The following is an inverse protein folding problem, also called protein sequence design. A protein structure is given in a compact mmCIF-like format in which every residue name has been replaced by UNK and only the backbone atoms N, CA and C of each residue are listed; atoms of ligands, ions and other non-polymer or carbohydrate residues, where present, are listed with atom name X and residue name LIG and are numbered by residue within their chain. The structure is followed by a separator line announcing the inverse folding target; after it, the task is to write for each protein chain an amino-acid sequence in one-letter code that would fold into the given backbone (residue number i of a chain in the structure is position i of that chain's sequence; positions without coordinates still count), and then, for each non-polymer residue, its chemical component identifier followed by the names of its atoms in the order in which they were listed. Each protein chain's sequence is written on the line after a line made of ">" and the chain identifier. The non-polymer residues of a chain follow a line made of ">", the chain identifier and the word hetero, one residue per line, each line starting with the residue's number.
data_IF_868642018774
#
_entry.id   IF_868642018774
#
_cell.length_a   1.000
_cell.length_b   1.000
_cell.length_c   1.000
_cell.angle_alpha   90.00
_cell.angle_beta   90.00
_cell.angle_gamma   90.00
#
_symmetry.space_group_name_H-M   'P 1'
#
loop_
_entity.id
_entity.type
_entity.pdbx_description
1 polymer ?
#
# COMPACT_ATOMS: atom_id res chain seq x y z
N UNK A 1 15.15 -14.42 23.12
CA UNK A 1 13.65 -14.02 21.95
C UNK A 1 14.18 -12.69 21.10
N UNK A 2 14.37 -13.35 20.12
CA UNK A 2 14.70 -12.28 18.95
C UNK A 2 13.79 -11.32 18.89
N UNK A 3 14.07 -10.01 18.81
CA UNK A 3 13.24 -9.09 18.47
C UNK A 3 12.11 -9.48 17.24
N UNK A 4 11.13 -9.29 17.69
CA UNK A 4 10.51 -9.96 16.02
C UNK A 4 10.30 -8.04 16.06
N UNK A 5 10.96 -8.09 14.26
CA UNK A 5 11.26 -6.92 13.65
C UNK A 5 9.47 -6.54 13.02
N UNK A 6 9.16 -5.54 13.59
CA UNK A 6 8.39 -5.16 13.20
C UNK A 6 7.87 -4.83 11.45
N UNK A 7 7.82 -5.70 11.02
CA UNK A 7 7.61 -6.31 9.22
C UNK A 7 6.41 -4.62 8.62
N UNK A 8 5.75 -4.32 9.93
CA UNK A 8 5.24 -3.11 9.32
C UNK A 8 6.08 -2.20 9.26
N UNK A 9 6.81 -1.67 9.66
CA UNK A 9 7.59 -0.31 10.10
C UNK A 9 9.02 -0.93 8.95
N UNK A 10 9.41 -1.79 8.22
CA UNK A 10 10.22 -2.24 7.44
C UNK A 10 10.05 -2.25 5.75
N UNK A 11 10.74 -1.19 5.63
CA UNK A 11 10.65 -1.19 3.92
C UNK A 11 10.70 -2.15 2.91
N UNK A 12 9.46 -2.69 1.92
CA UNK A 12 9.95 -3.92 1.31
C UNK A 12 11.64 -3.85 0.33
N UNK A 13 11.29 -4.29 -0.78
CA UNK A 13 12.23 -4.21 -1.89
C UNK A 13 12.01 -3.16 -2.97
N UNK A 14 12.81 -2.19 -3.21
CA UNK A 14 11.95 -1.51 -4.90
C UNK A 14 11.23 -1.28 -5.18
N UNK A 15 11.24 -2.55 -5.82
CA UNK A 15 10.70 -3.19 -6.62
C UNK A 15 9.07 -3.14 -6.37
N UNK A 16 9.04 -3.86 -5.13
CA UNK A 16 7.84 -4.01 -4.29
C UNK A 16 6.94 -2.51 -4.35
N UNK A 17 8.02 -1.76 -3.77
CA UNK A 17 7.58 -0.12 -3.29
C UNK A 17 6.66 0.35 -4.59
N UNK A 18 7.95 0.44 -5.93
CA UNK A 18 7.31 1.17 -7.04
C UNK A 18 6.14 0.70 -7.66
N UNK A 19 6.15 -0.69 -7.47
CA UNK A 19 5.20 -1.55 -8.13
C UNK A 19 3.89 -0.88 -7.04
N UNK A 20 3.99 -1.13 -5.90
CA UNK A 20 2.69 -0.47 -5.16
C UNK A 20 2.74 0.83 -4.91
N UNK A 21 3.49 1.39 -5.17
CA UNK A 21 3.07 3.16 -5.85
C UNK A 21 2.53 3.49 -6.82
N UNK A 22 3.12 2.83 -7.76
CA UNK A 22 2.72 3.11 -9.50
C UNK A 22 1.22 2.95 -9.62
N UNK A 23 0.33 1.28 -8.78
CA UNK A 23 -1.07 1.15 -8.73
C UNK A 23 -1.63 1.82 -7.98
N UNK A 24 -1.48 2.02 -6.57
CA UNK A 24 -1.86 3.09 -6.28
C UNK A 24 -2.51 4.71 -6.68
N UNK A 25 -1.56 4.74 -7.67
CA UNK A 25 -1.44 5.97 -8.37
C UNK A 25 -2.35 5.54 -9.67
N UNK A 26 -2.11 4.66 -9.72
CA UNK A 26 -3.17 4.39 -11.23
C UNK A 26 -4.89 4.27 -10.70
N UNK A 27 -5.17 3.78 -9.34
CA UNK A 27 -6.65 4.13 -8.55
C UNK A 27 -6.88 4.97 -8.25
N UNK A 28 -6.20 6.47 -7.70
CA UNK A 28 -6.76 7.81 -7.69
C UNK A 28 -6.86 8.24 -9.18
N UNK A 29 -5.81 7.76 -9.83
CA UNK A 29 -6.35 8.47 -11.51
C UNK A 29 -7.37 8.45 -12.09
N UNK A 30 -8.33 7.06 -11.69
CA UNK A 30 -9.62 6.95 -12.15
C UNK A 30 -10.80 7.68 -11.82
N UNK A 31 -10.30 8.47 -10.27
CA UNK A 31 -11.79 9.28 -9.64
C UNK A 31 -11.72 10.49 -10.61
N UNK A 32 -13.08 11.17 -10.27
CA UNK A 32 -13.20 12.22 -11.21
C UNK A 32 -11.85 13.38 -10.10
N UNK A 33 -11.64 14.33 -11.10
CA UNK A 33 -10.55 15.03 -10.61
C UNK A 33 -11.26 16.47 -10.51
N UNK A 34 -12.39 16.52 -10.94
CA UNK A 34 -13.34 18.26 -10.82
C UNK A 34 -12.34 19.57 -10.18
N UNK A 35 -12.40 19.03 -8.54
CA UNK A 35 -11.60 20.03 -7.40
C UNK A 35 -10.57 19.71 -7.10
N UNK A 36 -9.63 19.06 -7.82
CA UNK A 36 -8.32 18.55 -7.28
C UNK A 36 -8.22 17.80 -6.55
N UNK A 37 -8.78 16.59 -6.01
CA UNK A 37 -9.46 15.71 -5.05
C UNK A 37 -7.95 14.76 -5.11
N UNK A 38 -8.37 14.17 -6.92
CA UNK A 38 -7.03 12.87 -7.36
C UNK A 38 -5.24 13.91 -7.24
N UNK A 39 -5.18 15.24 -7.08
CA UNK A 39 -4.44 15.82 -7.54
C UNK A 39 -3.58 15.54 -6.27
N UNK A 40 -4.82 15.70 -4.86
CA UNK A 40 -4.16 15.92 -3.23
C UNK A 40 -3.69 14.44 -3.25
N UNK A 41 -4.07 13.35 -3.34
CA UNK A 41 -3.64 12.26 -2.93
C UNK A 41 -2.60 11.57 -3.78
N UNK A 42 -2.51 11.83 -5.42
CA UNK A 42 -1.10 11.68 -5.70
C UNK A 42 0.02 12.62 -5.71
N UNK A 43 -0.13 13.72 -5.10
CA UNK A 43 1.05 15.02 -4.86
C UNK A 43 1.14 14.18 -3.27
N UNK A 44 0.89 13.49 -2.68
CA UNK A 44 0.87 12.50 -0.97
C UNK A 44 1.78 11.43 -0.63
N UNK A 45 1.83 10.66 -2.45
CA UNK A 45 2.67 9.77 -2.58
C UNK A 45 3.56 9.60 -3.88
N UNK A 46 3.80 10.43 -4.83
CA UNK A 46 4.61 10.37 -5.69
C UNK A 46 6.06 10.35 -5.68
N UNK A 47 6.09 11.34 -4.67
CA UNK A 47 7.78 11.70 -4.14
C UNK A 47 8.00 11.00 -2.60
N UNK A 48 7.03 10.21 -2.64
CA UNK A 48 7.41 9.61 -1.25
C UNK A 48 8.41 8.28 -1.76
N UNK A 49 9.39 7.94 -0.32
CA UNK A 49 10.92 7.12 -0.60
C UNK A 49 10.01 6.13 0.36
N UNK A 50 10.77 4.88 -0.33
CA UNK A 50 10.95 3.46 0.60
C UNK A 50 11.66 3.63 1.41
N UNK A 51 10.87 4.34 2.55
CA UNK A 51 11.33 4.26 4.29
C UNK A 51 10.02 3.96 4.85
N UNK A 52 10.65 3.61 6.32
CA UNK A 52 9.95 2.93 7.62
C UNK A 52 8.20 2.43 6.99
N UNK A 53 7.21 2.65 7.31
CA UNK A 53 5.79 2.44 7.10
C UNK A 53 5.01 3.15 5.79
N UNK A 54 5.98 3.76 4.84
CA UNK A 54 5.39 4.28 3.81
C UNK A 54 4.64 3.23 2.72
N UNK A 55 5.33 2.01 2.52
CA UNK A 55 4.45 1.08 2.28
C UNK A 55 3.23 0.69 2.48
N UNK A 56 2.79 0.74 3.59
CA UNK A 56 1.61 0.01 4.26
C UNK A 56 0.56 1.47 4.55
N UNK A 57 1.37 2.74 4.31
CA UNK A 57 0.99 4.09 4.36
C UNK A 57 0.13 4.33 3.00
N UNK A 58 0.21 3.65 1.81
CA UNK A 58 -0.20 3.55 0.56
C UNK A 58 -1.30 3.04 0.43
N UNK A 59 -1.31 1.74 1.28
CA UNK A 59 -2.30 0.91 1.19
C UNK A 59 -3.32 1.56 1.97
N UNK A 60 -2.96 2.02 3.13
CA UNK A 60 -4.15 2.83 4.47
C UNK A 60 -4.66 3.43 3.68
N UNK A 61 -4.35 4.40 2.59
CA UNK A 61 -5.23 5.39 2.01
C UNK A 61 -6.99 5.15 1.28
N UNK A 62 -6.60 3.92 1.63
CA UNK A 62 -8.12 3.12 0.98
C UNK A 62 -8.83 2.40 1.25
N UNK A 63 -10.42 2.40 1.23
CA UNK A 63 -11.68 1.23 2.12
C UNK A 63 -11.09 0.18 1.60
N UNK A 64 -11.99 -0.42 1.94
CA UNK A 64 -11.73 -2.49 1.93
C UNK A 64 -12.16 -2.49 0.08
N UNK A 65 -12.88 -2.14 -0.19
CA UNK A 65 -13.29 -2.18 -2.03
C UNK A 65 -12.02 -1.77 -2.75
N UNK A 66 -11.28 -0.44 -2.12
CA UNK A 66 -11.09 -0.30 -3.27
C UNK A 66 -9.01 -0.70 -3.28
N UNK A 67 -8.63 -1.42 -1.15
CA UNK A 67 -7.70 -2.31 -1.24
C UNK A 67 -7.97 -3.24 -1.84
N UNK A 68 -8.83 -3.95 -2.27
CA UNK A 68 -9.26 -5.38 -3.12
C UNK A 68 -8.72 -5.18 -5.04
N UNK A 69 -9.01 -4.01 -4.92
CA UNK A 69 -8.70 -3.78 -6.39
C UNK A 69 -7.28 -3.26 -6.54
N UNK A 70 -7.20 -2.98 -5.91
CA UNK A 70 -5.53 -2.74 -5.29
C UNK A 70 -4.67 -4.02 -5.29
N UNK A 71 -5.15 -5.45 -4.69
CA UNK A 71 -4.84 -6.54 -4.43
C UNK A 71 -4.58 -7.28 -5.86
N UNK A 72 -5.79 -7.22 -6.81
CA UNK A 72 -5.86 -7.95 -8.13
C UNK A 72 -5.24 -7.41 -9.24
N UNK A 73 -4.21 -6.00 -8.71
CA UNK A 73 -3.68 -5.75 -9.68
C UNK A 73 -2.06 -5.55 -9.44
N UNK A 74 -1.87 -6.05 -8.27
CA UNK A 74 -0.73 -6.19 -7.74
C UNK A 74 0.06 -7.25 -8.20
N UNK A 75 1.21 -7.95 -8.44
CA UNK A 75 2.37 -9.61 -8.35
C UNK A 75 1.99 -9.95 -6.92
N UNK A 76 1.80 -11.49 -7.16
CA UNK A 76 1.90 -12.20 -6.09
C UNK A 76 2.88 -12.23 -4.81
N UNK A 77 4.31 -11.42 -5.64
CA UNK A 77 4.68 -11.39 -4.78
C UNK A 77 4.95 -9.67 -3.44
N UNK A 78 4.03 -8.82 -4.46
CA UNK A 78 4.17 -7.15 -3.85
C UNK A 78 2.94 -7.57 -2.72
N UNK A 79 1.64 -8.53 -3.50
CA UNK A 79 0.47 -8.35 -2.51
C UNK A 79 0.80 -9.32 -1.22
N UNK A 80 1.67 -10.66 -1.13
CA UNK A 80 1.75 -11.04 -0.10
C UNK A 80 2.96 -10.10 0.75
N UNK A 81 3.79 -9.44 0.21
CA UNK A 81 4.19 -8.62 1.25
C UNK A 81 3.49 -7.56 1.61
N UNK A 82 2.54 -7.32 1.50
CA UNK A 82 1.50 -5.73 1.60
C UNK A 82 0.50 -6.78 3.04
N UNK A 83 0.29 -8.20 2.70
CA UNK A 83 -0.62 -9.35 3.68
C UNK A 83 0.36 -9.16 4.71
N UNK A 84 2.08 -10.21 5.20
CA UNK A 84 2.70 -9.85 5.62
C UNK A 84 2.74 -8.99 7.06
N UNK A 85 3.18 -7.92 6.15
CA UNK A 85 3.33 -6.46 7.21
C UNK A 85 1.83 -6.13 7.66
N UNK A 86 0.44 -6.36 7.34
CA UNK A 86 -0.65 -6.04 7.69
C UNK A 86 -0.80 -6.93 8.84
N UNK A 87 -0.54 -8.31 8.70
CA UNK A 87 -0.46 -9.11 10.14
C UNK A 87 0.01 -8.69 11.19
N UNK A 88 1.36 -8.36 10.16
CA UNK A 88 2.17 -8.05 12.04
C UNK A 88 1.97 -6.81 12.44
N UNK A 89 1.53 -5.92 11.53
CA UNK A 89 0.92 -4.71 12.48
C UNK A 89 -0.51 -5.14 13.15
N UNK A 90 -0.99 -5.98 13.32
CA UNK A 90 -2.23 -6.39 13.94
C UNK A 90 -3.66 -6.54 13.51
N UNK A 91 -3.43 -5.97 12.35
CA UNK A 91 -4.70 -6.12 11.69
C UNK A 91 -5.51 -7.75 11.73
N UNK A 92 -6.59 -7.99 11.70
CA UNK A 92 -6.99 -9.28 11.61
C UNK A 92 -7.48 -9.85 10.37
N UNK A 93 -6.70 -11.47 9.99
CA UNK A 93 -6.36 -11.65 8.98
C UNK A 93 -7.80 -11.65 8.16
N UNK A 94 -9.20 -11.55 8.60
CA UNK A 94 -10.43 -11.64 7.67
C UNK A 94 -10.62 -10.55 7.17
N UNK A 95 -10.23 -9.61 7.83
CA UNK A 95 -10.22 -8.01 7.16
C UNK A 95 -9.30 -7.70 6.30
N UNK A 96 -7.94 -8.48 5.49
CA UNK A 96 -6.85 -8.46 4.40
C UNK A 96 -7.41 -8.69 3.25
N UNK A 97 -7.36 -8.07 2.12
CA UNK A 97 -7.78 -8.33 1.06
C UNK A 97 -6.42 -8.92 0.20
N UNK A 98 -5.47 -8.72 0.92
CA UNK A 98 -4.23 -9.28 0.09
C UNK A 98 -3.82 -10.65 0.50
#
# INVERSE_FOLDING_TARGET
>A
MGSKQRLYYTPPTEEQFNELKEKTIEIWNTYDNEFGYVDEKVNSIKDIKNIQDNFIYMVAMFDIVNQRNLADKLSDETRQAVRERLINGGQPEYLINF
#
